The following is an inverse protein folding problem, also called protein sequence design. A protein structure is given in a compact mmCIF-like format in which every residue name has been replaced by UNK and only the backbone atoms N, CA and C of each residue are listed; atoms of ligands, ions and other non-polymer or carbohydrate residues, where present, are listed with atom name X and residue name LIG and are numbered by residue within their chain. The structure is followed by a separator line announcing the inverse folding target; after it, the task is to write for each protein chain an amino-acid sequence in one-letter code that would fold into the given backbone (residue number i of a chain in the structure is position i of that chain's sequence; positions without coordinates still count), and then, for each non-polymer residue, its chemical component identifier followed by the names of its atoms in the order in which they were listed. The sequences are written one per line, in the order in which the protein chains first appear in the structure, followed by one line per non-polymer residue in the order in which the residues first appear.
data_IF_803989704946
#
_entry.id   IF_803989704946
#
_cell.length_a   1.000
_cell.length_b   1.000
_cell.length_c   1.000
_cell.angle_alpha   90.00
_cell.angle_beta   90.00
_cell.angle_gamma   90.00
#
_symmetry.space_group_name_H-M   'P 1'
#
loop_
_entity.id
_entity.type
_entity.pdbx_description
1 polymer ?
#
# COMPACT_ATOMS: atom_id res chain seq x y z
N UNK A 1 30.25 37.71 -80.19
CA UNK A 1 29.28 37.55 -80.23
C UNK A 1 29.35 36.33 -80.78
N UNK A 2 28.48 35.14 -80.16
CA UNK A 2 27.68 35.27 -79.02
C UNK A 2 27.06 34.05 -78.39
N UNK A 3 27.47 33.21 -77.77
CA UNK A 3 26.78 32.34 -77.90
C UNK A 3 27.03 30.99 -76.69
N UNK A 4 26.69 31.78 -75.23
CA UNK A 4 26.83 31.66 -73.85
C UNK A 4 25.39 31.76 -73.06
N UNK A 5 24.56 30.49 -74.10
CA UNK A 5 23.34 30.48 -73.62
C UNK A 5 22.53 29.65 -73.29
N UNK A 6 23.26 28.38 -73.37
CA UNK A 6 22.18 26.73 -73.69
C UNK A 6 22.66 26.13 -72.47
N UNK A 7 23.04 26.74 -70.83
CA UNK A 7 22.37 26.20 -69.63
C UNK A 7 21.19 26.65 -68.83
N UNK A 8 19.99 27.19 -69.36
CA UNK A 8 19.45 27.76 -68.95
C UNK A 8 18.01 26.80 -69.01
N UNK A 9 18.10 25.46 -68.68
CA UNK A 9 16.91 24.30 -68.83
C UNK A 9 17.38 22.97 -67.68
N UNK A 10 17.78 23.69 -66.71
CA UNK A 10 17.93 22.20 -65.84
C UNK A 10 17.89 22.92 -64.47
N UNK A 11 17.23 24.14 -63.87
CA UNK A 11 16.75 24.80 -63.00
C UNK A 11 15.84 24.84 -62.34
N UNK A 12 14.72 25.16 -63.57
CA UNK A 12 13.30 25.44 -63.26
C UNK A 12 12.45 24.53 -62.36
N UNK A 13 12.72 23.65 -61.52
CA UNK A 13 12.30 22.51 -61.44
C UNK A 13 12.69 22.17 -59.61
N UNK A 14 14.20 23.20 -58.96
CA UNK A 14 14.41 23.03 -58.33
C UNK A 14 13.79 24.76 -57.64
N UNK A 15 12.73 25.15 -56.62
CA UNK A 15 12.60 25.65 -55.45
C UNK A 15 11.31 25.43 -54.73
N UNK A 16 10.72 24.48 -54.56
CA UNK A 16 9.70 24.21 -53.79
C UNK A 16 10.63 24.05 -52.10
N UNK A 17 11.28 24.96 -51.85
CA UNK A 17 11.93 25.14 -50.56
C UNK A 17 10.93 25.34 -49.29
N UNK A 18 10.67 24.64 -48.57
CA UNK A 18 9.85 24.84 -47.51
C UNK A 18 10.40 24.14 -46.41
N UNK A 19 10.19 24.79 -45.10
CA UNK A 19 10.60 24.52 -43.83
C UNK A 19 9.52 23.20 -43.24
N UNK A 20 9.66 21.95 -42.82
CA UNK A 20 8.68 21.21 -41.83
C UNK A 20 9.10 21.50 -40.58
N UNK A 21 8.60 21.97 -39.73
CA UNK A 21 8.65 22.42 -38.25
C UNK A 21 7.80 21.20 -37.60
N UNK A 22 8.10 20.32 -36.49
CA UNK A 22 7.33 20.13 -35.29
C UNK A 22 7.41 20.65 -34.60
N UNK A 23 6.11 20.35 -33.82
CA UNK A 23 6.35 21.18 -32.18
C UNK A 23 5.56 20.78 -31.66
N UNK A 24 5.69 20.46 -30.28
CA UNK A 24 5.18 19.41 -28.87
C UNK A 24 4.19 20.57 -28.48
N UNK A 25 3.22 20.45 -27.55
CA UNK A 25 2.26 21.20 -26.75
C UNK A 25 2.23 20.20 -25.84
N UNK A 26 2.52 20.68 -24.22
CA UNK A 26 1.77 19.86 -23.16
C UNK A 26 0.46 20.15 -23.16
N UNK A 27 0.02 19.66 -21.99
CA UNK A 27 -1.24 19.82 -21.34
C UNK A 27 -1.20 20.33 -20.17
N UNK A 28 -0.04 19.81 -18.96
CA UNK A 28 -0.29 20.54 -18.23
C UNK A 28 -0.41 21.58 -17.51
N UNK A 29 -1.50 21.55 -16.21
CA UNK A 29 -1.96 22.47 -16.15
C UNK A 29 -2.25 23.93 -16.65
N UNK A 30 -3.31 24.09 -17.42
CA UNK A 30 -4.39 25.25 -17.89
C UNK A 30 -4.07 25.97 -18.74
N UNK A 31 -2.28 26.49 -18.72
CA UNK A 31 -1.93 27.11 -19.42
C UNK A 31 -1.46 27.50 -21.00
N UNK A 32 -1.80 27.89 -21.98
CA UNK A 32 -1.25 28.30 -23.04
C UNK A 32 -0.13 28.04 -23.88
N UNK A 33 0.78 26.71 -23.09
CA UNK A 33 1.98 26.51 -23.28
C UNK A 33 2.60 26.62 -24.89
N UNK A 34 2.66 28.00 -25.40
CA UNK A 34 3.12 27.53 -26.89
C UNK A 34 4.54 27.40 -27.22
N UNK A 35 5.00 26.41 -26.58
CA UNK A 35 6.35 26.38 -26.47
C UNK A 35 7.29 25.01 -28.42
N UNK A 36 7.10 26.04 -28.85
CA UNK A 36 7.15 25.32 -30.29
C UNK A 36 8.45 24.94 -30.48
N UNK A 37 8.93 24.21 -29.87
CA UNK A 37 10.20 22.93 -29.72
C UNK A 37 10.42 22.13 -30.67
N UNK A 38 10.71 23.23 -31.70
CA UNK A 38 11.22 22.58 -33.59
C UNK A 38 12.10 21.63 -33.51
N UNK A 39 11.59 20.66 -34.38
CA UNK A 39 12.15 19.89 -35.10
C UNK A 39 12.50 20.43 -36.92
N UNK A 40 13.41 20.24 -37.33
CA UNK A 40 13.74 21.47 -38.55
C UNK A 40 14.36 20.25 -39.67
N UNK A 41 13.40 20.34 -41.04
CA UNK A 41 13.80 20.17 -42.15
C UNK A 41 14.72 20.73 -43.18
N UNK A 42 15.55 19.76 -43.54
CA UNK A 42 16.83 20.31 -44.89
C UNK A 42 17.72 21.37 -44.12
N UNK A 43 17.69 21.85 -43.46
CA UNK A 43 18.87 22.95 -42.79
C UNK A 43 19.46 21.99 -41.79
N UNK A 44 19.50 20.82 -41.31
CA UNK A 44 20.16 19.91 -40.56
C UNK A 44 20.15 20.29 -39.34
N UNK A 45 20.62 20.10 -37.94
CA UNK A 45 20.17 20.02 -36.74
C UNK A 45 20.10 21.79 -36.13
N UNK A 46 20.58 22.40 -36.53
CA UNK A 46 20.75 23.98 -36.67
C UNK A 46 19.77 24.77 -36.04
N UNK A 47 18.95 23.70 -35.44
CA UNK A 47 17.74 24.64 -34.49
C UNK A 47 16.53 23.29 -34.20
N UNK A 48 17.24 22.20 -33.98
CA UNK A 48 16.36 20.89 -33.29
C UNK A 48 15.84 21.13 -31.92
N UNK A 49 15.09 21.30 -31.09
CA UNK A 49 14.56 21.39 -29.74
C UNK A 49 15.85 20.47 -28.88
N UNK A 50 16.57 20.78 -27.83
CA UNK A 50 17.04 19.61 -26.92
C UNK A 50 17.27 19.08 -26.49
N UNK A 51 15.44 18.44 -26.28
CA UNK A 51 14.76 16.97 -26.12
C UNK A 51 15.29 15.97 -26.99
N UNK A 52 15.27 16.61 -28.54
CA UNK A 52 15.08 16.12 -29.50
C UNK A 52 16.40 15.66 -30.22
N UNK A 53 17.40 16.47 -30.05
CA UNK A 53 18.69 16.45 -30.68
C UNK A 53 19.23 14.99 -30.42
N UNK A 54 19.25 14.85 -32.34
CA UNK A 54 20.42 13.68 -32.58
C UNK A 54 19.18 12.60 -32.45
N UNK A 55 18.18 13.14 -32.29
CA UNK A 55 17.24 11.75 -31.74
C UNK A 55 15.93 11.71 -32.58
N UNK A 56 15.46 13.20 -33.28
CA UNK A 56 14.61 12.99 -33.75
C UNK A 56 15.42 13.75 -35.41
N UNK A 57 14.28 12.76 -36.14
CA UNK A 57 14.64 13.04 -37.82
C UNK A 57 13.09 12.80 -38.72
N UNK A 58 13.32 13.67 -39.82
CA UNK A 58 12.28 13.48 -41.13
C UNK A 58 12.76 13.06 -42.49
N UNK A 59 11.81 12.37 -42.52
CA UNK A 59 12.34 11.81 -44.48
C UNK A 59 12.49 12.55 -45.34
N UNK A 60 13.70 13.75 -45.29
CA UNK A 60 13.38 14.63 -46.26
C UNK A 60 13.27 14.38 -47.76
N UNK A 61 14.46 13.51 -48.06
CA UNK A 61 13.86 13.16 -49.55
C UNK A 61 12.62 12.51 -50.05
N UNK A 62 12.04 12.64 -49.38
CA UNK A 62 10.63 12.09 -49.68
C UNK A 62 9.12 13.28 -49.47
N UNK A 63 9.67 14.62 -48.70
CA UNK A 63 8.72 15.97 -48.09
C UNK A 63 8.05 15.79 -50.07
N UNK A 64 8.56 16.08 -51.02
CA UNK A 64 7.74 16.73 -52.18
C UNK A 64 7.15 15.45 -52.29
N UNK A 65 7.10 14.22 -51.98
CA UNK A 65 5.75 13.28 -52.20
C UNK A 65 4.92 13.25 -51.32
N UNK A 66 5.00 13.63 -50.40
CA UNK A 66 4.32 14.08 -49.43
C UNK A 66 4.14 13.57 -48.30
N UNK A 67 5.76 13.08 -47.50
CA UNK A 67 5.77 12.03 -46.82
C UNK A 67 6.35 13.20 -45.70
N UNK A 68 5.58 13.63 -44.62
CA UNK A 68 6.23 14.56 -43.48
C UNK A 68 6.13 13.92 -42.06
N UNK A 69 6.27 12.33 -42.43
CA UNK A 69 6.51 11.57 -40.94
C UNK A 69 7.92 11.95 -40.29
N UNK A 70 7.47 11.81 -39.15
CA UNK A 70 8.76 12.26 -37.91
C UNK A 70 8.98 10.90 -37.22
N UNK A 71 10.51 10.25 -37.37
CA UNK A 71 11.26 9.51 -36.48
C UNK A 71 11.53 9.90 -35.13
N UNK A 72 11.43 9.41 -34.29
CA UNK A 72 12.14 9.58 -32.60
C UNK A 72 13.02 8.21 -32.19
N UNK A 73 14.45 8.27 -32.21
CA UNK A 73 14.87 7.11 -31.88
C UNK A 73 16.15 7.26 -30.97
N UNK A 74 16.42 6.78 -29.54
CA UNK A 74 15.58 5.91 -29.00
C UNK A 74 14.36 6.89 -28.29
N UNK A 75 13.41 6.01 -28.39
CA UNK A 75 11.71 7.15 -27.35
C UNK A 75 12.25 6.91 -25.79
N UNK A 76 11.67 7.75 -25.00
CA UNK A 76 11.32 7.94 -24.14
C UNK A 76 10.45 8.04 -23.02
N UNK A 77 10.27 8.11 -21.73
CA UNK A 77 9.02 7.61 -21.28
C UNK A 77 9.14 9.56 -21.11
N UNK A 78 9.55 10.40 -21.10
CA UNK A 78 9.21 11.99 -21.08
C UNK A 78 8.68 12.49 -22.70
N UNK A 79 8.83 11.55 -23.72
CA UNK A 79 7.76 11.86 -25.14
C UNK A 79 6.32 11.40 -24.85
N UNK A 80 5.74 10.62 -23.76
CA UNK A 80 4.28 10.43 -23.86
C UNK A 80 3.25 11.55 -23.67
N UNK A 81 2.81 11.65 -23.92
CA UNK A 81 0.89 12.32 -23.99
C UNK A 81 1.54 13.40 -24.61
N UNK A 82 2.66 13.48 -25.46
CA UNK A 82 2.83 14.70 -26.64
C UNK A 82 2.50 14.98 -27.72
N UNK A 83 1.61 15.93 -27.90
CA UNK A 83 0.89 16.13 -28.77
C UNK A 83 2.15 16.80 -30.12
N UNK A 84 1.99 16.07 -31.28
CA UNK A 84 3.02 16.71 -32.33
C UNK A 84 2.20 17.31 -33.39
N UNK A 85 2.61 18.48 -33.76
CA UNK A 85 1.86 19.32 -34.92
C UNK A 85 2.38 19.34 -36.24
N UNK A 86 2.29 18.74 -37.21
CA UNK A 86 3.55 19.43 -38.39
C UNK A 86 2.89 20.79 -38.98
N UNK A 87 3.96 21.18 -39.48
CA UNK A 87 3.78 22.82 -40.27
C UNK A 87 4.28 22.79 -41.45
N UNK A 88 4.06 22.87 -42.30
CA UNK A 88 4.92 23.28 -43.72
C UNK A 88 4.68 24.67 -44.20
N UNK A 89 5.90 25.98 -43.98
CA UNK A 89 6.12 26.95 -44.39
C UNK A 89 6.36 26.89 -45.86
N UNK A 90 6.38 27.19 -46.96
CA UNK A 90 6.58 27.33 -48.25
C UNK A 90 7.47 29.12 -48.51
N UNK A 91 8.82 28.53 -48.78
CA UNK A 91 9.99 29.63 -48.83
C UNK A 91 9.61 30.59 -49.92
N UNK A 92 8.55 31.65 -49.27
CA UNK A 92 8.43 32.66 -49.94
C UNK A 92 9.77 34.00 -50.32
N UNK A 93 10.15 34.00 -51.51
CA UNK A 93 10.90 35.08 -51.55
C UNK A 93 10.21 36.58 -51.53
N UNK A 94 9.02 36.76 -51.36
CA UNK A 94 8.32 37.71 -50.92
C UNK A 94 8.17 37.63 -49.43
N UNK A 95 9.17 38.71 -48.99
CA UNK A 95 9.09 39.34 -47.69
C UNK A 95 8.05 39.89 -46.67
N UNK A 96 7.13 40.10 -47.77
CA UNK A 96 5.76 40.54 -47.52
C UNK A 96 4.87 39.61 -47.22
N UNK A 97 4.57 38.17 -47.37
CA UNK A 97 3.41 37.53 -47.09
C UNK A 97 3.19 36.95 -45.52
N UNK A 98 2.82 37.70 -45.06
CA UNK A 98 2.17 37.52 -43.96
C UNK A 98 0.89 36.13 -43.78
N UNK A 99 0.94 35.20 -44.52
CA UNK A 99 0.36 34.22 -44.76
C UNK A 99 0.55 33.29 -43.09
N UNK A 100 -0.68 32.55 -42.61
CA UNK A 100 -1.08 32.55 -40.82
C UNK A 100 0.09 31.00 -41.29
N UNK A 101 1.24 30.08 -40.52
CA UNK A 101 1.63 28.95 -40.84
C UNK A 101 0.11 28.02 -40.31
N UNK A 102 -0.44 27.64 -41.08
CA UNK A 102 -1.20 26.38 -41.05
C UNK A 102 -0.72 25.37 -40.85
N UNK A 103 -1.54 24.37 -39.38
CA UNK A 103 -1.12 22.99 -39.13
C UNK A 103 -1.54 22.14 -40.42
N UNK A 104 -0.43 20.89 -41.06
CA UNK A 104 -1.03 20.35 -41.41
C UNK A 104 -1.72 18.91 -40.93
N UNK A 105 -1.00 18.55 -40.11
CA UNK A 105 -1.66 17.49 -39.23
C UNK A 105 -1.67 17.92 -37.80
N UNK A 106 -2.02 16.76 -36.75
CA UNK A 106 -1.61 17.17 -35.46
C UNK A 106 -1.70 15.13 -34.89
N UNK A 107 -0.48 14.62 -34.22
CA UNK A 107 -0.95 13.34 -33.22
C UNK A 107 -0.70 13.50 -31.80
N UNK A 108 -0.73 12.60 -31.49
CA UNK A 108 -0.40 12.66 -30.17
C UNK A 108 0.05 11.31 -29.70
N UNK A 109 0.94 11.16 -28.99
CA UNK A 109 2.30 10.24 -29.16
C UNK A 109 1.63 10.03 -27.72
N UNK A 110 1.64 8.71 -27.67
CA UNK A 110 1.46 7.17 -26.27
C UNK A 110 2.67 6.48 -26.36
N UNK A 111 3.59 6.41 -25.51
CA UNK A 111 4.61 5.35 -24.78
C UNK A 111 4.59 4.42 -24.22
N UNK A 112 4.61 3.43 -24.24
CA UNK A 112 4.14 2.11 -23.56
C UNK A 112 5.41 1.32 -23.41
N UNK A 113 5.64 0.34 -22.70
CA UNK A 113 6.58 -0.88 -22.40
C UNK A 113 5.73 -1.88 -21.61
N UNK A 114 5.86 -3.32 -22.01
CA UNK A 114 5.67 -4.18 -21.10
C UNK A 114 6.37 -4.07 -19.93
N UNK A 115 5.01 -4.85 -18.79
CA UNK A 115 5.58 -5.17 -17.85
C UNK A 115 5.96 -6.65 -17.47
N UNK A 116 7.01 -7.05 -16.27
CA UNK A 116 7.39 -8.60 -16.07
C UNK A 116 6.53 -8.89 -15.21
N UNK A 117 5.93 -10.17 -15.46
CA UNK A 117 5.42 -10.92 -13.81
C UNK A 117 5.74 -10.54 -12.86
N UNK A 118 4.62 -10.60 -11.54
CA UNK A 118 4.90 -9.53 -11.15
C UNK A 118 5.38 -10.65 -9.85
N UNK A 119 6.33 -10.42 -8.62
CA UNK A 119 7.26 -10.72 -7.66
C UNK A 119 6.11 -10.54 -6.98
N UNK A 120 5.75 -11.65 -6.00
CA UNK A 120 4.85 -11.18 -5.00
C UNK A 120 5.18 -12.01 -3.66
N UNK A 121 5.27 -11.06 -2.00
CA UNK A 121 5.69 -11.74 -1.03
C UNK A 121 4.98 -11.36 -0.11
N UNK A 122 4.91 -12.05 0.87
CA UNK A 122 3.97 -12.04 2.52
C UNK A 122 5.29 -11.83 3.44
N UNK A 123 4.89 -11.27 4.51
CA UNK A 123 5.56 -10.79 5.53
C UNK A 123 4.29 -10.97 6.83
N UNK A 124 4.19 -11.72 7.74
CA UNK A 124 3.65 -11.68 9.00
C UNK A 124 3.46 -10.35 9.72
N UNK A 125 2.77 -9.90 10.54
CA UNK A 125 3.06 -9.09 11.80
C UNK A 125 3.05 -9.69 13.24
N UNK A 126 3.63 -8.83 14.04
CA UNK A 126 3.87 -9.83 15.10
C UNK A 126 2.30 -9.67 15.73
N UNK A 127 1.30 -9.18 15.02
CA UNK A 127 -0.21 -9.53 15.53
C UNK A 127 -0.93 -10.62 14.72
N UNK A 128 -0.90 -12.02 14.66
CA UNK A 128 -1.52 -12.56 14.77
C UNK A 128 -3.14 -12.55 14.10
N UNK A 129 -3.12 -12.80 12.53
CA UNK A 129 -3.87 -12.36 11.65
C UNK A 129 -3.58 -11.34 10.95
N UNK A 130 -2.79 -10.52 10.92
CA UNK A 130 -2.46 -8.81 10.28
C UNK A 130 -1.27 -9.39 9.21
N UNK A 131 -1.07 -9.56 7.96
CA UNK A 131 -0.27 -9.37 6.90
C UNK A 131 0.03 -8.29 6.66
N UNK A 132 1.27 -8.19 5.88
CA UNK A 132 1.40 -7.15 5.01
C UNK A 132 2.21 -8.24 3.41
N UNK A 133 1.55 -7.91 2.70
CA UNK A 133 1.40 -8.50 1.15
C UNK A 133 2.04 -7.22 -0.09
N UNK A 134 3.47 -7.25 -0.23
CA UNK A 134 4.30 -6.82 -1.12
C UNK A 134 4.24 -7.02 -2.99
N UNK A 135 3.27 -6.73 -3.79
CA UNK A 135 3.40 -7.00 -4.82
C UNK A 135 4.07 -5.76 -6.05
N UNK A 136 5.37 -6.70 -6.66
CA UNK A 136 6.67 -5.41 -7.21
C UNK A 136 6.44 -5.93 -8.66
N UNK A 137 6.12 -5.19 -9.59
CA UNK A 137 6.70 -5.30 -11.08
C UNK A 137 7.41 -4.12 -11.38
N UNK A 138 7.89 -5.17 -12.70
CA UNK A 138 9.34 -3.83 -13.48
C UNK A 138 8.98 -4.13 -15.30
N UNK A 139 9.53 -3.01 -15.68
CA UNK A 139 10.04 -3.20 -17.26
C UNK A 139 9.11 -2.33 -18.31
N UNK A 140 7.85 -1.70 -17.00
CA UNK A 140 6.62 -1.65 -18.14
C UNK A 140 6.32 0.33 -17.52
N UNK A 141 5.38 0.92 -18.88
CA UNK A 141 5.27 2.26 -18.87
C UNK A 141 4.14 2.34 -19.56
N UNK A 142 2.72 3.13 -19.07
CA UNK A 142 2.85 4.01 -17.99
C UNK A 142 2.67 3.00 -16.71
N UNK A 143 2.60 3.75 -15.23
CA UNK A 143 2.19 3.06 -14.18
C UNK A 143 1.03 2.41 -14.69
N UNK A 144 1.01 0.85 -14.01
CA UNK A 144 -0.30 -0.10 -13.93
C UNK A 144 -1.33 0.11 -13.12
N UNK A 145 -2.22 -0.59 -13.74
CA UNK A 145 -3.30 -0.96 -12.45
C UNK A 145 -3.13 -1.83 -11.76
N UNK A 146 -2.74 -2.00 -10.34
CA UNK A 146 -2.70 -3.34 -9.87
C UNK A 146 -3.32 -2.98 -8.40
N UNK A 147 -4.21 -3.95 -8.52
CA UNK A 147 -5.68 -5.20 -7.53
C UNK A 147 -5.27 -6.13 -6.87
N UNK A 148 -5.77 -6.36 -5.74
CA UNK A 148 -5.89 -7.42 -5.16
C UNK A 148 -6.68 -7.92 -4.77
N UNK A 149 -6.87 -9.70 -4.70
CA UNK A 149 -7.84 -10.47 -4.62
C UNK A 149 -8.44 -10.57 -3.43
N UNK A 150 -8.41 -10.03 -1.58
CA UNK A 150 -8.68 -9.61 -0.87
C UNK A 150 -8.54 -8.49 -0.48
N UNK A 151 -9.39 -7.67 0.38
CA UNK A 151 -9.92 -6.24 0.39
C UNK A 151 -8.60 -5.56 1.67
N UNK A 152 -7.87 -4.65 1.10
CA UNK A 152 -6.98 -4.28 2.01
C UNK A 152 -7.66 -3.41 2.59
N UNK A 153 -6.95 -2.83 3.82
CA UNK A 153 -7.23 -2.29 5.19
C UNK A 153 -6.25 -0.61 4.55
N UNK A 154 -5.32 -0.79 3.95
CA UNK A 154 -4.12 0.51 4.02
C UNK A 154 -3.28 -0.45 2.46
N UNK A 155 -2.82 0.12 1.69
CA UNK A 155 -2.06 0.61 0.04
C UNK A 155 -1.39 1.51 0.84
N UNK A 156 0.08 1.06 0.24
CA UNK A 156 1.24 1.93 -0.18
C UNK A 156 1.53 1.94 -1.73
N UNK A 157 1.80 2.69 -2.45
CA UNK A 157 2.17 2.49 -3.48
C UNK A 157 4.10 3.23 -3.96
N UNK A 158 4.46 2.82 -4.53
CA UNK A 158 5.60 3.26 -4.66
C UNK A 158 6.26 3.28 -5.77
N UNK A 159 6.66 4.35 -7.01
CA UNK A 159 7.07 4.13 -8.24
C UNK A 159 8.51 4.71 -8.61
N UNK A 160 9.74 3.92 -9.03
CA UNK A 160 10.73 4.17 -9.23
C UNK A 160 11.33 4.09 -10.72
N UNK A 161 11.69 5.00 -11.25
CA UNK A 161 11.97 5.17 -13.12
C UNK A 161 13.42 3.96 -12.78
N UNK A 162 13.56 3.17 -13.91
CA UNK A 162 14.43 2.41 -14.47
C UNK A 162 15.05 3.53 -15.66
N UNK A 163 16.57 4.40 -15.25
CA UNK A 163 16.70 5.03 -16.21
C UNK A 163 18.13 4.22 -17.15
N UNK A 164 18.05 2.62 -16.84
CA UNK A 164 19.04 1.98 -18.07
C UNK A 164 18.06 1.41 -19.26
N UNK A 165 17.02 1.30 -18.46
CA UNK A 165 15.74 0.73 -19.59
C UNK A 165 14.74 1.83 -20.34
N UNK A 166 14.67 3.02 -19.36
CA UNK A 166 13.53 4.08 -19.90
C UNK A 166 12.30 3.50 -19.29
N UNK A 167 12.02 2.49 -18.26
CA UNK A 167 10.78 1.82 -17.91
C UNK A 167 10.80 2.56 -16.40
N UNK A 168 9.36 1.86 -15.69
CA UNK A 168 9.01 1.80 -14.38
C UNK A 168 9.21 0.55 -13.50
N UNK A 169 9.50 0.68 -12.40
CA UNK A 169 9.53 -0.23 -11.51
C UNK A 169 8.23 -0.31 -10.53
N UNK A 170 7.60 -0.63 -9.76
CA UNK A 170 6.10 -0.31 -9.16
C UNK A 170 5.84 -1.29 -8.06
N UNK A 171 5.97 -1.21 -6.98
CA UNK A 171 5.99 -1.55 -5.91
C UNK A 171 4.61 -0.99 -4.89
N UNK A 172 3.95 -1.92 -4.91
CA UNK A 172 2.36 -1.74 -3.79
C UNK A 172 2.63 -2.53 -2.74
N UNK A 173 2.69 -2.15 -1.47
CA UNK A 173 2.57 -3.20 -0.05
C UNK A 173 0.77 -3.05 0.77
N UNK A 174 0.31 -3.77 0.46
CA UNK A 174 -1.14 -4.16 0.87
C UNK A 174 -0.96 -4.70 2.84
N UNK A 175 -1.95 -3.91 3.54
CA UNK A 175 -1.90 -4.59 4.58
C UNK A 175 -3.24 -5.44 4.88
N UNK A 176 -3.56 -6.45 4.85
CA UNK A 176 -4.59 -7.16 5.09
C UNK A 176 -5.15 -7.93 6.06
N UNK A 177 -6.13 -7.69 6.85
CA UNK A 177 -6.50 -8.01 8.72
C UNK A 177 -7.39 -9.00 8.26
N UNK A 178 -7.09 -9.98 9.47
CA UNK A 178 -7.79 -11.61 9.42
C UNK A 178 -7.80 -12.82 8.30
N UNK A 179 -6.19 -12.64 8.02
CA UNK A 179 -6.27 -13.45 6.97
C UNK A 179 -6.12 -14.81 7.26
N UNK A 180 -7.16 -15.75 7.11
CA UNK A 180 -6.79 -17.37 7.55
C UNK A 180 -5.79 -18.35 6.92
N UNK A 181 -5.49 -18.92 7.19
CA UNK A 181 -4.37 -19.92 7.38
C UNK A 181 -4.41 -20.66 6.05
N UNK A 182 -3.74 -21.01 4.43
CA UNK A 182 -4.12 -21.30 3.70
C UNK A 182 -4.60 -20.29 2.73
N UNK A 183 -5.35 -19.39 2.86
CA UNK A 183 -5.56 -18.17 1.78
C UNK A 183 -4.85 -17.85 0.72
N UNK A 184 -5.08 -17.67 -0.70
CA UNK A 184 -4.24 -17.08 -1.34
C UNK A 184 -4.49 -16.24 -1.85
N UNK A 185 -3.40 -15.32 -2.01
CA UNK A 185 -3.42 -13.79 -2.17
C UNK A 185 -3.32 -13.25 -3.82
N UNK A 186 -3.77 -13.18 -4.63
CA UNK A 186 -3.65 -12.70 -5.90
C UNK A 186 -3.34 -10.91 -5.95
N UNK A 187 -2.12 -10.65 -6.35
CA UNK A 187 -1.95 -9.73 -7.06
C UNK A 187 -2.11 -9.45 -8.30
N UNK A 188 -2.96 -8.56 -9.49
CA UNK A 188 -3.45 -8.30 -10.62
C UNK A 188 -2.71 -7.05 -11.15
N UNK A 189 -2.19 -7.65 -12.31
CA UNK A 189 -1.59 -5.88 -12.85
C UNK A 189 -1.90 -5.95 -14.45
N UNK A 190 -2.84 -4.79 -14.22
CA UNK A 190 -3.38 -4.19 -15.56
C UNK A 190 -2.77 -3.37 -16.48
N UNK A 191 -2.37 -3.56 -17.74
CA UNK A 191 -1.32 -2.92 -18.60
C UNK A 191 -2.65 -1.52 -19.06
N UNK A 192 -2.35 -0.46 -18.76
CA UNK A 192 -3.76 0.50 -19.25
C UNK A 192 -3.87 0.87 -20.51
N UNK A 193 -2.81 0.53 -21.51
CA UNK A 193 -3.04 0.52 -23.12
C UNK A 193 -2.64 -0.42 -23.73
N UNK A 194 -2.51 -1.85 -23.08
CA UNK A 194 -2.01 -3.13 -23.93
C UNK A 194 -3.15 -4.11 -23.63
N UNK A 195 -3.93 -3.67 -22.86
CA UNK A 195 -5.14 -5.02 -22.46
C UNK A 195 -4.06 -6.08 -21.96
N UNK A 196 -3.04 -6.19 -21.46
CA UNK A 196 -2.61 -6.76 -20.37
C UNK A 196 -2.73 -7.24 -19.13
N UNK A 197 -3.20 -8.29 -18.91
CA UNK A 197 -2.98 -8.68 -17.77
C UNK A 197 -2.23 -9.91 -17.11
N UNK A 198 -1.07 -9.37 -16.09
CA UNK A 198 -0.79 -10.55 -15.11
C UNK A 198 -0.43 -10.57 -13.97
N UNK A 199 -1.02 -11.59 -13.62
CA UNK A 199 -0.91 -12.12 -12.05
C UNK A 199 0.19 -13.05 -11.06
N UNK A 200 -0.31 -12.83 -10.19
CA UNK A 200 1.10 -13.19 -9.25
C UNK A 200 0.14 -13.57 -7.86
N UNK A 201 0.64 -15.15 -7.71
CA UNK A 201 -0.20 -15.32 -6.31
C UNK A 201 1.35 -15.68 -5.26
N UNK A 202 0.39 -16.24 -3.90
CA UNK A 202 1.20 -16.45 -3.23
C UNK A 202 0.26 -17.10 -1.96
N UNK A 203 0.52 -18.20 -1.38
CA UNK A 203 -0.32 -18.54 -0.33
C UNK A 203 0.20 -18.27 1.06
N UNK A 204 -0.49 -18.04 2.15
CA UNK A 204 -0.28 -16.78 2.99
C UNK A 204 0.11 -18.33 4.28
N UNK A 205 1.59 -18.48 4.44
CA UNK A 205 1.94 -19.27 5.45
C UNK A 205 1.34 -19.06 6.71
N UNK A 206 1.26 -20.65 7.37
CA UNK A 206 0.53 -21.21 8.53
C UNK A 206 0.54 -20.14 9.81
N UNK A 207 2.41 -19.63 9.76
CA UNK A 207 2.88 -18.53 10.95
C UNK A 207 2.28 -17.05 10.86
N UNK A 208 1.23 -17.50 10.03
CA UNK A 208 0.77 -15.52 9.63
C UNK A 208 -1.12 -16.08 10.23
N UNK A 209 -1.27 -17.39 10.54
CA UNK A 209 -2.66 -17.43 10.38
C UNK A 209 -3.36 -17.23 11.61
N UNK A 210 -4.54 -16.76 11.34
CA UNK A 210 -5.45 -16.84 13.25
C UNK A 210 -5.61 -18.55 12.79
N UNK A 211 -5.22 -19.25 13.86
CA UNK A 211 -5.77 -21.16 13.19
C UNK A 211 -7.22 -21.06 13.96
N UNK A 212 -7.80 -22.41 13.73
CA UNK A 212 -9.16 -22.68 14.11
C UNK A 212 -9.26 -22.55 15.46
N UNK A 213 -10.49 -21.25 16.02
CA UNK A 213 -10.59 -20.61 17.07
C UNK A 213 -11.26 -22.20 17.70
N UNK A 214 -10.37 -23.13 18.67
CA UNK A 214 -10.54 -23.74 19.86
C UNK A 214 -10.32 -23.15 21.00
N UNK A 215 -11.32 -22.32 20.61
CA UNK A 215 -11.71 -21.43 22.44
C UNK A 215 -12.18 -22.93 23.74
N UNK A 216 -10.93 -23.86 23.85
CA UNK A 216 -10.63 -24.10 24.90
C UNK A 216 -9.84 -22.84 25.64
N UNK A 217 -10.68 -22.16 26.24
CA UNK A 217 -10.52 -21.35 27.56
C UNK A 217 -9.43 -22.55 28.58
N UNK A 218 -8.54 -22.22 28.85
CA UNK A 218 -8.22 -23.18 30.43
C UNK A 218 -9.61 -22.73 31.39
N UNK A 219 -9.99 -23.82 31.31
CA UNK A 219 -11.07 -23.81 31.94
C UNK A 219 -10.49 -23.41 33.88
N UNK A 220 -11.02 -22.10 34.75
CA UNK A 220 -9.63 -21.77 35.59
C UNK A 220 -9.85 -23.34 36.74
N UNK A 221 -8.57 -23.64 36.81
CA UNK A 221 -8.61 -24.66 37.85
C UNK A 221 -8.38 -24.19 39.07
N UNK A 222 -9.06 -22.78 39.41
CA UNK A 222 -8.79 -22.55 40.94
C UNK A 222 -10.09 -22.94 41.40
N UNK A 223 -11.11 -23.25 40.48
CA UNK A 223 -12.26 -23.54 41.09
C UNK A 223 -12.26 -24.88 41.50
N UNK A 224 -11.33 -25.97 41.12
CA UNK A 224 -11.35 -27.49 41.83
C UNK A 224 -10.89 -27.33 43.66
N UNK A 225 -9.50 -26.67 43.35
CA UNK A 225 -9.02 -26.31 45.13
C UNK A 225 -10.21 -25.63 45.82
N UNK A 226 -10.57 -24.44 45.11
CA UNK A 226 -11.37 -23.71 46.17
C UNK A 226 -12.81 -24.65 46.82
N UNK A 227 -13.41 -24.90 45.42
CA UNK A 227 -14.63 -26.06 46.27
C UNK A 227 -13.90 -26.50 47.13
N UNK A 228 -12.82 -27.43 46.59
CA UNK A 228 -12.51 -28.63 47.64
C UNK A 228 -12.43 -28.16 49.12
N UNK A 229 -11.85 -26.86 49.02
CA UNK A 229 -11.64 -26.33 50.41
C UNK A 229 -12.66 -25.54 51.16
N UNK A 230 -13.94 -25.20 50.51
CA UNK A 230 -15.27 -24.87 50.68
C UNK A 230 -15.65 -26.44 51.27
N UNK A 231 -15.99 -27.25 50.84
CA UNK A 231 -16.38 -28.78 51.69
C UNK A 231 -15.71 -28.87 52.33
N UNK A 232 -14.64 -28.96 52.34
CA UNK A 232 -14.04 -29.07 54.24
C UNK A 232 -14.61 -28.40 54.77
N UNK A 233 -14.33 -27.06 55.00
CA UNK A 233 -14.68 -26.23 55.58
C UNK A 233 -16.13 -26.49 56.41
N UNK A 234 -16.90 -26.77 55.64
CA UNK A 234 -18.09 -27.08 55.68
C UNK A 234 -18.79 -28.11 56.41
N UNK A 235 -17.80 -29.26 56.23
CA UNK A 235 -17.77 -30.46 56.96
C UNK A 235 -17.57 -30.45 58.15
N UNK A 236 -16.17 -29.67 58.64
CA UNK A 236 -15.29 -29.20 59.97
C UNK A 236 -16.82 -28.59 60.61
N UNK A 237 -17.55 -27.44 59.66
CA UNK A 237 -18.60 -26.78 60.63
C UNK A 237 -19.94 -27.77 61.14
N UNK A 238 -20.16 -28.63 60.44
CA UNK A 238 -21.02 -29.57 60.60
C UNK A 238 -20.36 -30.58 61.57
N UNK A 239 -19.45 -30.94 61.99
CA UNK A 239 -18.90 -31.71 62.91
C UNK A 239 -19.47 -31.09 64.39
N UNK A 240 -18.90 -29.91 64.08
CA UNK A 240 -18.60 -28.80 65.33
C UNK A 240 -19.81 -28.56 65.77
N UNK A 241 -21.36 -28.60 64.50
CA UNK A 241 -22.31 -28.29 65.14
C UNK A 241 -22.67 -29.56 65.78
N UNK A 242 -22.52 -31.00 65.88
CA UNK A 242 -23.26 -32.09 65.93
C UNK A 242 -22.88 -32.28 67.35
N UNK A 243 -21.14 -31.95 67.48
CA UNK A 243 -20.24 -32.03 68.47
C UNK A 243 -20.97 -31.73 69.58
N UNK A 244 -20.99 -30.01 69.59
CA UNK A 244 -21.61 -29.00 70.41
C UNK A 244 -23.31 -29.37 70.53
N UNK A 245 -24.09 -29.55 69.83
CA UNK A 245 -25.63 -30.15 69.97
C UNK A 245 -25.14 -31.72 71.11
N UNK A 246 -24.37 -32.81 70.58
CA UNK A 246 -24.49 -33.96 71.77
C UNK A 246 -23.29 -33.60 73.12
N UNK A 247 -22.59 -32.43 73.04
CA UNK A 247 -22.46 -32.71 74.70
C UNK A 247 -23.57 -31.49 75.12
N UNK A 248 -24.41 -30.36 74.42
CA UNK A 248 -25.40 -29.63 74.95
C UNK A 248 -26.73 -30.85 75.06
N UNK A 249 -26.62 -31.59 74.56
CA UNK A 249 -27.49 -32.83 75.27
C UNK A 249 -27.34 -33.95 76.15
N UNK A 250 -25.92 -34.09 76.14
CA UNK A 250 -25.20 -34.34 77.63
C UNK A 250 -25.45 -33.51 78.86
N UNK A 251 -24.98 -32.21 78.78
CA UNK A 251 -25.47 -30.97 79.38
C UNK A 251 -26.58 -30.78 79.96
N UNK A 252 -27.76 -31.39 79.10
CA UNK A 252 -28.99 -31.22 79.45
C UNK A 252 -29.75 -32.62 80.19
N UNK A 253 -29.19 -33.45 80.01
CA UNK A 253 -29.36 -34.72 80.50
C UNK A 253 -29.07 -34.84 81.99
N UNK A 254 -27.86 -33.94 82.18
CA UNK A 254 -26.85 -34.00 84.16
C UNK A 254 -27.86 -32.85 84.65
N UNK A 255 -28.61 -32.21 84.21
CA UNK A 255 -29.34 -31.11 84.80
C UNK A 255 -30.96 -31.69 85.56
N UNK A 256 -31.00 -32.75 84.88
CA UNK A 256 -32.30 -33.50 85.35
C UNK A 256 -31.85 -34.77 86.68
N UNK A 257 -30.99 -35.05 86.96
CA UNK A 257 -30.35 -35.84 87.63
C UNK A 257 -29.57 -35.16 89.12
N UNK A 258 -29.30 -33.76 89.41
CA UNK A 258 -28.19 -32.99 90.18
C UNK A 258 -29.38 -32.53 91.26
N UNK A 259 -30.70 -32.04 91.43
CA UNK A 259 -31.57 -31.04 92.43
C UNK A 259 -32.01 -32.41 92.81
N UNK A 260 -31.85 -33.25 93.40
CA UNK A 260 -32.34 -33.93 94.52
C UNK A 260 -31.43 -34.07 95.52
N UNK A 261 -30.12 -33.84 95.88
CA UNK A 261 -29.42 -33.81 97.09
C UNK A 261 -28.60 -32.07 97.51
N UNK A 262 -29.33 -32.52 98.80
CA UNK A 262 -28.33 -31.19 99.87
C UNK A 262 -28.94 -30.17 99.50
N UNK A 263 -30.09 -29.68 100.52
CA UNK A 263 -30.10 -28.41 101.13
C UNK A 263 -29.11 -28.11 101.90
N UNK A 264 -28.33 -26.98 102.27
CA UNK A 264 -27.83 -26.28 103.36
C UNK A 264 -26.66 -25.59 102.77
N UNK A 265 -26.27 -24.60 103.19
CA UNK A 265 -26.68 -23.70 104.53
C UNK A 265 -25.48 -22.58 104.68
N UNK A 266 -26.12 -21.10 105.03
CA UNK A 266 -25.09 -20.09 104.99
C UNK A 266 -23.65 -19.83 105.15
N UNK A 267 -22.99 -18.80 104.99
CA UNK A 267 -22.16 -18.08 105.12
C UNK A 267 -20.53 -18.15 105.00
N UNK A 268 -19.46 -17.29 104.96
CA UNK A 268 -19.53 -16.36 104.77
C UNK A 268 -18.20 -15.52 104.32
N UNK A 269 -17.55 -14.39 103.92
CA UNK A 269 -16.86 -13.32 104.29
C UNK A 269 -15.46 -13.50 103.76
N UNK A 270 -14.89 -12.51 102.92
CA UNK A 270 -13.56 -11.46 103.64
C UNK A 270 -12.27 -12.12 102.82
N UNK A 271 -11.47 -11.41 102.14
CA UNK A 271 -10.17 -10.72 102.23
C UNK A 271 -9.09 -11.11 101.53
N UNK A 272 -8.86 -9.72 101.12
CA UNK A 272 -7.04 -9.54 100.11
C UNK A 272 -7.42 -9.17 98.73
N UNK A 273 -6.97 -7.66 99.15
CA UNK A 273 -6.29 -7.27 98.16
C UNK A 273 -5.30 -6.62 98.84
N UNK A 274 -3.94 -5.91 98.13
CA UNK A 274 -4.13 -5.18 96.56
C UNK A 274 -2.32 -4.98 95.72
N UNK A 275 -2.64 -4.27 95.33
CA UNK A 275 -1.71 -3.91 93.88
C UNK A 275 -0.68 -4.56 93.48
N UNK A 276 0.05 -4.47 92.24
CA UNK A 276 0.41 -2.90 92.07
C UNK A 276 1.10 -3.29 90.49
N UNK A 277 1.60 -2.08 89.44
CA UNK A 277 0.64 -1.23 89.08
C UNK A 277 0.88 -1.54 87.47
N UNK A 278 -0.16 -0.93 85.97
CA UNK A 278 0.38 0.17 85.76
C UNK A 278 1.75 0.98 85.49
N UNK A 279 2.21 1.21 84.13
CA UNK A 279 1.00 2.16 83.29
C UNK A 279 1.63 2.02 81.78
N UNK A 280 1.51 2.19 80.69
CA UNK A 280 0.19 3.10 80.15
C UNK A 280 1.51 4.29 79.45
N UNK A 281 0.61 5.18 78.61
CA UNK A 281 0.56 5.51 76.90
C UNK A 281 1.05 6.67 76.47
N UNK A 282 1.34 7.13 74.97
CA UNK A 282 0.28 7.77 74.69
C UNK A 282 0.56 7.52 72.62
N UNK A 283 -0.99 7.70 72.29
CA UNK A 283 -1.39 8.30 70.96
C UNK A 283 -0.66 7.65 69.80
#
# INVERSE_FOLDING_TARGET
MGLWQFFFQLSAVLSLLGGLAVARRSRAAGEQVNEVTGVLGRGGARGQHPLYWGRASLFTHQITAGNFSLLIDPLRMEDDQTELVAYYQRDSQDSQSNVPIKPICRTSLRVTARYMPPNVTVTCSERAGLVTVVCETRGGFPSPIISWSLQPQEVKSSETPDESSGTLTVRKTALLPNVSQGQTVTCTVSHPLLQEILNGSITVPERCGVGPENQTLPGNDTNNLVMAVILVVLTVFLVCGVVAVLLCRRKASWRTCVQRGVSGEEAAAAGGEPGEHESHPLQ
#
